data_IF_976068125011
#
_entry.id   IF_976068125011
#
_cell.length_a   1.000
_cell.length_b   1.000
_cell.length_c   1.000
_cell.angle_alpha   90.00
_cell.angle_beta   90.00
_cell.angle_gamma   90.00
#
_symmetry.space_group_name_H-M   'P 1'
#
loop_
_entity.id
_entity.type
_entity.pdbx_description
1 polymer ?
#
# COMPACT_ATOMS: atom_id res chain seq x y z
N UNK A 1 -19.81 21.51 4.66
CA UNK A 1 -18.88 20.68 5.40
C UNK A 1 -17.97 19.80 4.53
N UNK A 2 -17.18 20.71 4.05
CA UNK A 2 -16.23 19.76 2.71
C UNK A 2 -15.32 18.62 3.45
N UNK A 3 -15.21 17.71 2.38
CA UNK A 3 -14.69 16.21 3.53
C UNK A 3 -12.65 17.00 3.22
N UNK A 4 -12.34 16.43 4.16
CA UNK A 4 -10.67 16.87 3.82
C UNK A 4 -10.09 16.18 3.16
N UNK A 5 -10.83 14.59 3.17
CA UNK A 5 -9.84 14.10 2.34
C UNK A 5 -9.89 14.23 0.76
N UNK A 6 -10.77 14.93 0.21
CA UNK A 6 -11.20 14.51 -1.36
C UNK A 6 -10.77 16.34 -1.93
N UNK A 7 -10.20 16.29 -2.88
CA UNK A 7 -9.90 17.11 -3.75
C UNK A 7 -11.35 17.96 -4.40
N UNK A 8 -11.34 19.10 -4.70
CA UNK A 8 -12.67 19.90 -5.16
C UNK A 8 -13.06 19.09 -6.03
N UNK A 9 -12.05 18.42 -6.88
CA UNK A 9 -12.89 17.43 -8.13
C UNK A 9 -13.39 16.24 -7.41
N UNK A 10 -13.54 15.93 -6.08
CA UNK A 10 -14.23 14.54 -5.61
C UNK A 10 -13.14 13.74 -5.35
N UNK A 11 -12.16 13.61 -6.04
CA UNK A 11 -11.18 12.83 -6.50
C UNK A 11 -10.18 12.90 -4.75
N UNK A 12 -9.77 11.32 -4.22
CA UNK A 12 -9.27 11.54 -3.35
C UNK A 12 -7.93 12.10 -3.22
N UNK A 13 -7.41 12.91 -2.00
CA UNK A 13 -5.50 13.12 -2.22
C UNK A 13 -4.99 12.03 -2.15
N UNK A 14 -4.20 11.94 -3.09
CA UNK A 14 -3.25 10.98 -3.59
C UNK A 14 -2.25 11.16 -4.07
N UNK A 15 -0.90 10.67 -3.41
CA UNK A 15 0.65 10.61 -3.53
C UNK A 15 1.02 10.53 -5.00
N UNK A 16 0.33 10.38 -5.97
CA UNK A 16 0.30 9.36 -7.56
C UNK A 16 -0.02 10.54 -8.41
N UNK A 17 -0.60 11.89 -7.78
CA UNK A 17 -1.43 13.10 -8.39
C UNK A 17 -2.21 12.70 -9.10
N UNK A 18 -2.81 11.90 -9.26
CA UNK A 18 -4.40 11.25 -10.39
C UNK A 18 -5.20 12.04 -9.39
N UNK A 19 -6.15 12.33 -10.56
CA UNK A 19 -7.34 13.36 -10.73
C UNK A 19 -8.37 13.17 -11.20
N UNK A 20 -8.65 11.37 -11.79
CA UNK A 20 -9.52 11.22 -11.89
C UNK A 20 -9.98 9.50 -10.96
N UNK A 21 -11.17 9.61 -10.91
CA UNK A 21 -11.37 8.59 -9.94
C UNK A 21 -10.75 7.24 -10.30
N UNK A 22 -11.72 6.59 -11.39
CA UNK A 22 -11.53 5.73 -12.38
C UNK A 22 -9.96 5.63 -12.44
N UNK A 23 -9.51 6.09 -12.80
CA UNK A 23 -7.65 5.92 -12.92
C UNK A 23 -6.93 5.60 -11.55
N UNK A 24 -7.80 6.40 -10.55
CA UNK A 24 -7.02 6.09 -9.18
C UNK A 24 -7.60 5.01 -8.73
N UNK A 25 -8.59 4.32 -8.60
CA UNK A 25 -9.14 2.81 -8.43
C UNK A 25 -8.08 1.85 -8.70
N UNK A 26 -8.10 2.23 -10.47
CA UNK A 26 -7.33 1.23 -10.80
C UNK A 26 -5.63 0.97 -10.37
N UNK A 27 -5.18 2.08 -9.57
CA UNK A 27 -3.73 2.40 -9.36
C UNK A 27 -3.88 1.82 -8.05
N UNK A 28 -4.49 2.31 -7.10
CA UNK A 28 -4.91 1.56 -5.77
C UNK A 28 -5.24 0.51 -5.64
N UNK A 29 -5.78 -0.09 -6.45
CA UNK A 29 -6.21 -1.99 -6.85
C UNK A 29 -4.62 -2.58 -7.20
N UNK A 30 -4.01 -1.76 -8.23
CA UNK A 30 -2.56 -3.12 -8.66
C UNK A 30 -1.49 -2.32 -7.50
N UNK A 31 -1.45 -1.42 -6.99
CA UNK A 31 -0.66 -1.34 -5.73
C UNK A 31 -1.26 -2.07 -4.12
N UNK A 32 -1.97 -2.60 -4.29
CA UNK A 32 -2.91 -3.36 -3.14
C UNK A 32 -2.70 -5.08 -3.42
N UNK A 33 -2.87 -5.17 -4.56
CA UNK A 33 -2.30 -6.60 -4.74
C UNK A 33 -1.07 -7.13 -4.75
N UNK A 34 0.18 -5.77 -5.20
CA UNK A 34 1.66 -6.33 -5.07
C UNK A 34 1.72 -6.23 -3.54
N UNK A 35 1.64 -5.94 -2.66
CA UNK A 35 1.88 -5.55 -1.04
C UNK A 35 0.98 -6.68 -0.23
N UNK A 36 -0.57 -6.92 -0.95
CA UNK A 36 -0.92 -7.92 -0.51
C UNK A 36 0.05 -9.57 -0.87
N UNK A 37 0.15 -9.69 -1.78
CA UNK A 37 1.51 -10.98 -2.72
C UNK A 37 2.75 -10.72 -2.01
N UNK A 38 3.33 -9.49 -1.02
CA UNK A 38 4.64 -9.00 -0.16
C UNK A 38 4.08 -9.36 0.97
N UNK A 39 3.13 -9.28 1.35
CA UNK A 39 2.42 -9.71 3.34
C UNK A 39 1.77 -11.17 2.80
N UNK A 40 1.75 -11.79 2.07
CA UNK A 40 1.69 -13.36 2.05
C UNK A 40 2.61 -14.01 2.09
N UNK A 41 3.48 -13.47 1.09
CA UNK A 41 4.99 -14.60 1.20
C UNK A 41 5.63 -13.94 2.22
N UNK A 42 5.45 -13.12 3.39
CA UNK A 42 6.25 -12.42 4.51
C UNK A 42 5.18 -11.64 5.29
N UNK A 43 4.88 -12.83 5.69
CA UNK A 43 3.67 -12.34 7.29
C UNK A 43 4.09 -11.06 8.22
N UNK A 44 3.62 -10.20 8.71
CA UNK A 44 3.67 -8.80 9.47
C UNK A 44 3.88 -9.08 10.67
N UNK A 45 4.55 -9.73 12.01
CA UNK A 45 4.55 -10.27 13.47
C UNK A 45 3.83 -8.94 14.04
N UNK A 46 2.96 -9.53 14.50
CA UNK A 46 1.75 -8.38 15.24
C UNK A 46 1.00 -9.45 15.91
N UNK A 47 0.12 -8.65 16.98
CA UNK A 47 -0.66 -8.87 17.57
C UNK A 47 -2.28 -8.43 17.21
N UNK A 48 -1.84 -8.26 16.32
CA UNK A 48 -3.23 -7.90 14.93
C UNK A 48 -4.43 -6.82 15.92
N UNK A 49 -4.49 -6.13 16.84
CA UNK A 49 -5.43 -5.29 17.84
C UNK A 49 -4.72 -3.53 17.31
N UNK A 50 -5.50 -3.04 17.50
CA UNK A 50 -6.05 -1.56 17.16
C UNK A 50 -4.49 -0.74 17.26
N UNK A 51 -4.00 -0.82 17.95
CA UNK A 51 -2.43 -0.01 18.48
C UNK A 51 -1.08 -1.07 17.69
N UNK A 52 -1.27 -2.01 17.08
CA UNK A 52 -0.73 -3.08 16.24
C UNK A 52 -0.80 -1.62 15.04
N UNK A 53 -2.36 -2.21 13.99
CA UNK A 53 -2.55 -1.40 13.09
C UNK A 53 -2.44 -0.03 13.23
N UNK A 54 -2.32 0.50 13.91
CA UNK A 54 -2.24 2.09 14.13
C UNK A 54 -0.59 2.26 13.83
N UNK A 55 0.16 1.30 14.22
CA UNK A 55 1.39 1.72 14.50
C UNK A 55 2.32 1.20 12.92
N UNK A 56 1.72 0.26 12.38
CA UNK A 56 2.33 0.09 10.78
C UNK A 56 2.03 1.68 10.51
N UNK A 57 3.62 2.59 10.00
CA UNK A 57 3.39 3.28 9.16
C UNK A 57 3.00 2.70 7.98
N UNK A 58 2.50 3.96 6.41
CA UNK A 58 2.84 3.34 5.66
C UNK A 58 3.69 3.36 4.87
N UNK A 59 4.94 3.76 5.37
CA UNK A 59 6.44 3.48 5.48
C UNK A 59 7.07 2.30 5.24
N UNK A 60 6.74 1.77 6.21
CA UNK A 60 7.37 0.07 6.71
C UNK A 60 6.83 -0.98 5.20
N UNK A 61 5.73 -0.56 4.82
CA UNK A 61 5.59 -0.99 3.69
C UNK A 61 6.55 -1.20 2.73
N UNK A 62 7.08 -0.19 2.50
CA UNK A 62 7.80 0.65 1.44
C UNK A 62 9.35 -0.27 1.15
N UNK A 63 9.86 -0.33 2.88
CA UNK A 63 11.03 -1.08 2.77
C UNK A 63 11.15 -2.86 2.78
N UNK A 64 10.41 -3.50 2.16
CA UNK A 64 10.32 -4.59 1.98
C UNK A 64 10.83 -5.15 0.49
N UNK A 65 12.39 -5.16 0.39
CA UNK A 65 12.90 -4.68 -0.85
C UNK A 65 12.77 -6.67 -1.05
N UNK A 66 11.90 -7.86 -2.27
CA UNK A 66 12.43 -9.22 -2.52
C UNK A 66 13.45 -9.47 -1.98
N UNK A 67 14.24 -10.27 -1.16
CA UNK A 67 15.86 -10.35 -1.17
C UNK A 67 15.45 -11.93 -2.54
N UNK A 68 16.13 -11.64 -3.68
CA UNK A 68 16.21 -12.52 -4.35
C UNK A 68 16.73 -14.38 -4.31
N UNK A 69 15.65 -15.20 -4.46
CA UNK A 69 16.05 -16.44 -4.35
C UNK A 69 17.49 -16.52 -5.44
N UNK A 70 18.43 -17.31 -4.76
CA UNK A 70 19.91 -17.75 -5.08
C UNK A 70 19.42 -18.28 -6.21
N UNK A 71 20.55 -17.65 -7.46
CA UNK A 71 20.72 -18.58 -8.53
C UNK A 71 22.51 -19.03 -8.43
N UNK A 72 21.59 -20.03 -7.25
CA UNK A 72 22.90 -21.61 -7.43
C UNK A 72 22.86 -22.14 -8.56
N UNK A 73 23.73 -22.12 -9.67
CA UNK A 73 23.69 -23.06 -11.04
C UNK A 73 24.89 -23.68 -10.94
N UNK A 74 24.78 -24.95 -10.90
CA UNK A 74 26.22 -26.06 -10.83
C UNK A 74 26.28 -25.44 -12.75
#
# INVERSE_FOLDING_TARGET
MTDPYSEPNGVLRNSLGITDATELSEAEADIAAVELAILDAQPLPGSYDLAHLQAVPPADLRQRVPVGRGAANH
#
